data_IF_859626003959
#
_entry.id   IF_859626003959
#
_cell.length_a   1.000
_cell.length_b   1.000
_cell.length_c   1.000
_cell.angle_alpha   90.00
_cell.angle_beta   90.00
_cell.angle_gamma   90.00
#
_symmetry.space_group_name_H-M   'P 1'
#
loop_
_entity.id
_entity.type
_entity.pdbx_description
1 polymer ?
#
# COMPACT_ATOMS: atom_id res chain seq x y z
N UNK A 1 12.35 1.61 -13.64
CA UNK A 1 13.21 1.31 -12.38
C UNK A 1 11.63 0.64 -11.58
N UNK A 2 12.63 -0.35 -10.70
CA UNK A 2 11.61 -0.96 -9.73
C UNK A 2 11.61 0.07 -8.60
N UNK A 3 10.52 -0.35 -7.96
CA UNK A 3 9.82 0.60 -6.55
C UNK A 3 8.98 -0.30 -5.99
N UNK A 4 9.16 -0.96 -4.47
CA UNK A 4 8.07 -1.66 -3.97
C UNK A 4 8.05 -0.21 -3.08
N UNK A 5 6.16 -0.59 -3.19
CA UNK A 5 5.15 0.30 -2.32
C UNK A 5 4.84 -0.35 -1.41
N UNK A 6 4.41 0.41 -0.68
CA UNK A 6 3.69 -0.10 0.81
C UNK A 6 2.70 0.73 1.31
N UNK A 7 1.67 0.12 1.91
CA UNK A 7 0.48 0.92 2.40
C UNK A 7 0.22 0.36 3.73
N UNK A 8 0.00 0.93 5.02
CA UNK A 8 -0.81 0.77 6.22
C UNK A 8 -2.51 0.73 6.14
N UNK A 9 -3.54 -0.15 6.80
CA UNK A 9 -4.50 -0.21 7.03
C UNK A 9 -4.50 -0.84 8.43
N UNK A 10 -5.62 -0.01 9.08
CA UNK A 10 -5.79 0.00 10.43
C UNK A 10 -7.52 -1.10 10.65
N UNK A 11 -7.18 -1.90 11.59
CA UNK A 11 -8.49 -2.88 11.73
C UNK A 11 -9.14 -2.39 13.08
N UNK A 12 -10.30 -2.34 12.89
CA UNK A 12 -11.29 -1.87 14.06
C UNK A 12 -11.05 -2.49 14.86
N UNK A 13 -11.28 -3.29 15.34
CA UNK A 13 -11.14 -4.50 16.73
C UNK A 13 -10.76 -5.57 16.24
N UNK A 14 -9.77 -6.25 16.56
CA UNK A 14 -8.46 -5.53 17.35
C UNK A 14 -8.04 -4.66 16.53
N UNK A 15 -7.46 -3.43 17.24
CA UNK A 15 -6.68 -2.86 16.90
C UNK A 15 -5.45 -2.92 15.98
N UNK A 16 -5.08 -4.18 15.06
CA UNK A 16 -3.98 -4.47 13.99
C UNK A 16 -3.78 -3.43 13.12
N UNK A 17 -2.61 -3.53 12.62
CA UNK A 17 -2.45 -2.92 11.45
C UNK A 17 -1.52 -3.61 10.40
N UNK A 18 -2.11 -3.70 9.37
CA UNK A 18 -1.83 -4.34 8.22
C UNK A 18 -1.13 -4.12 7.26
N UNK A 19 -0.77 -4.43 6.35
CA UNK A 19 0.28 -4.21 5.21
C UNK A 19 0.49 -4.53 3.83
N UNK A 20 0.05 -3.79 2.78
CA UNK A 20 -0.03 -4.30 1.63
C UNK A 20 1.38 -4.11 0.95
N UNK A 21 1.83 -4.24 -0.28
CA UNK A 21 2.69 -4.38 -0.49
C UNK A 21 2.92 -4.76 -2.29
N UNK A 22 3.57 -3.71 -3.69
CA UNK A 22 3.85 -4.18 -4.84
C UNK A 22 5.02 -3.69 -5.48
N UNK A 23 5.43 -4.72 -6.32
CA UNK A 23 6.76 -4.14 -6.96
C UNK A 23 5.84 -3.51 -8.43
N UNK A 24 6.73 -2.30 -8.74
CA UNK A 24 5.67 -1.68 -9.75
C UNK A 24 7.64 -0.82 -10.38
N UNK A 25 7.41 -1.24 -11.62
CA UNK A 25 7.93 -0.61 -12.65
C UNK A 25 7.75 1.03 -12.52
N UNK A 26 8.18 1.65 -12.50
CA UNK A 26 8.48 3.29 -12.40
C UNK A 26 9.58 3.93 -13.39
N UNK A 27 8.79 4.86 -13.98
CA UNK A 27 9.47 5.87 -15.17
C UNK A 27 10.03 6.72 -14.54
N UNK A 28 9.70 7.71 -13.56
CA UNK A 28 10.40 8.54 -12.53
C UNK A 28 10.95 8.39 -11.06
N UNK A 29 11.26 9.09 -10.99
CA UNK A 29 11.78 9.10 -9.39
C UNK A 29 11.11 9.43 -8.27
N UNK A 30 10.59 8.57 -7.44
CA UNK A 30 9.57 8.85 -6.64
C UNK A 30 10.02 10.33 -5.10
N UNK A 31 9.03 11.03 -5.13
CA UNK A 31 9.34 11.96 -3.79
C UNK A 31 8.51 12.09 -2.87
N UNK A 32 8.70 12.06 -1.49
CA UNK A 32 7.82 12.74 -0.63
C UNK A 32 6.53 13.60 -0.99
N UNK A 33 5.38 13.63 -0.75
CA UNK A 33 4.37 14.51 -1.20
C UNK A 33 3.74 14.42 -2.75
N UNK A 34 4.32 13.20 -3.47
CA UNK A 34 3.70 12.78 -4.97
C UNK A 34 2.32 12.03 -4.43
N UNK A 35 1.28 11.85 -5.12
CA UNK A 35 0.50 11.08 -5.62
C UNK A 35 0.56 9.76 -6.19
N UNK A 36 0.47 8.75 -5.41
CA UNK A 36 0.68 7.43 -6.37
C UNK A 36 -0.79 6.72 -6.79
N UNK A 37 -1.17 6.45 -7.71
CA UNK A 37 -2.59 5.98 -8.00
C UNK A 37 -1.97 4.38 -8.64
N UNK A 38 -2.78 3.44 -8.36
CA UNK A 38 -3.17 2.51 -8.79
C UNK A 38 -4.41 1.26 -8.90
N UNK A 39 -4.86 0.68 -9.72
CA UNK A 39 -5.83 0.82 -10.58
C UNK A 39 -6.61 -0.66 -9.09
N UNK A 40 -5.42 -1.46 -8.71
CA UNK A 40 -5.61 -1.97 -7.04
C UNK A 40 -5.96 -1.28 -6.08
N UNK A 41 -5.70 -0.51 -5.91
CA UNK A 41 -5.78 0.49 -5.25
C UNK A 41 -7.05 1.06 -4.79
N UNK A 42 -8.20 0.62 -4.73
CA UNK A 42 -10.08 1.24 -4.92
C UNK A 42 -10.66 0.99 -3.25
N UNK A 43 -11.10 2.30 -3.71
CA UNK A 43 -11.97 2.86 -2.29
C UNK A 43 -13.23 1.70 -2.27
N UNK A 44 -14.35 1.66 -1.19
CA UNK A 44 -15.53 1.23 -1.08
C UNK A 44 -16.15 1.36 -2.27
N UNK A 45 -15.71 2.29 -2.60
CA UNK A 45 -17.30 2.81 -3.53
C UNK A 45 -16.64 2.58 -4.79
N UNK A 46 -16.07 1.24 -5.38
CA UNK A 46 -15.08 1.25 -6.58
C UNK A 46 -13.95 2.21 -7.31
N UNK A 47 -13.86 3.32 -7.12
CA UNK A 47 -12.82 4.45 -7.37
C UNK A 47 -11.62 4.42 -6.77
N UNK A 48 -10.68 4.44 -7.64
CA UNK A 48 -9.14 4.41 -7.33
C UNK A 48 -8.91 5.58 -6.66
N UNK A 49 -7.79 5.34 -5.72
CA UNK A 49 -7.75 6.05 -4.45
C UNK A 49 -6.23 6.57 -5.29
N UNK A 50 -6.24 7.88 -4.97
CA UNK A 50 -5.34 8.73 -4.76
C UNK A 50 -3.92 8.55 -3.89
N UNK A 51 -2.84 8.15 -3.43
CA UNK A 51 -2.59 8.41 -2.04
C UNK A 51 -1.04 9.02 -2.34
N UNK A 52 -1.03 9.82 -1.02
CA UNK A 52 0.15 10.40 -0.51
C UNK A 52 1.25 9.40 -0.59
N UNK A 53 2.96 9.71 -1.26
CA UNK A 53 3.82 9.25 -0.56
C UNK A 53 4.07 9.98 0.56
N UNK A 54 4.47 9.08 1.33
CA UNK A 54 4.80 10.24 2.89
C UNK A 54 6.61 9.79 3.30
N UNK A 55 7.00 8.60 2.36
CA UNK A 55 8.54 8.46 2.23
C UNK A 55 8.69 7.66 1.58
N UNK A 56 10.51 7.91 1.16
CA UNK A 56 11.13 7.37 0.01
C UNK A 56 12.52 6.95 0.57
N UNK A 57 12.87 5.89 0.81
CA UNK A 57 14.00 5.50 1.06
C UNK A 57 15.18 4.37 -0.05
N UNK A 58 15.62 4.57 -0.17
CA UNK A 58 16.69 3.81 -1.66
C UNK A 58 17.40 2.86 -0.21
N UNK A 59 17.52 0.99 -0.79
CA UNK A 59 18.10 0.15 -0.61
C UNK A 59 19.40 -0.03 -2.11
N UNK A 60 20.33 0.92 -1.94
CA UNK A 60 21.57 0.75 -2.77
C UNK A 60 22.06 -0.46 -2.98
N UNK A 61 22.02 -1.67 -2.56
CA UNK A 61 22.33 -2.90 -2.51
C UNK A 61 21.54 -3.77 -3.47
N UNK A 62 20.52 -3.63 -3.16
CA UNK A 62 19.13 -3.97 -4.04
C UNK A 62 18.71 -3.36 -5.64
N UNK A 63 19.55 -1.42 -5.57
CA UNK A 63 19.13 -1.40 -6.41
C UNK A 63 17.78 -0.92 -6.56
N UNK A 64 16.61 -0.35 -5.35
CA UNK A 64 15.17 -0.45 -5.14
C UNK A 64 14.92 0.83 -4.33
N UNK A 65 14.10 1.06 -5.18
CA UNK A 65 13.35 2.26 -4.11
C UNK A 65 12.04 1.94 -3.15
N UNK A 66 12.00 1.97 -2.03
CA UNK A 66 10.73 1.64 -1.32
C UNK A 66 9.88 2.93 -1.12
N UNK A 67 9.18 2.80 -0.94
CA UNK A 67 7.96 4.28 -1.08
C UNK A 67 6.70 3.71 -0.04
N UNK A 68 7.07 4.92 1.01
CA UNK A 68 5.81 4.37 2.28
C UNK A 68 4.16 5.44 1.44
N UNK A 69 3.49 4.75 1.32
CA UNK A 69 2.35 5.45 0.93
C UNK A 69 1.26 5.94 2.30
N UNK A 70 0.66 6.87 2.84
CA UNK A 70 -0.06 6.99 3.57
C UNK A 70 -1.27 5.97 4.66
N UNK A 71 -0.73 5.82 5.39
CA UNK A 71 -2.08 4.74 6.00
C UNK A 71 -3.28 5.27 5.86
N UNK A 72 -3.45 4.07 5.25
CA UNK A 72 -5.34 4.22 5.79
C UNK A 72 -5.90 3.98 7.36
N UNK A 73 -6.32 5.39 7.53
CA UNK A 73 -6.78 5.99 8.93
C UNK A 73 -8.71 5.28 9.44
N UNK A 74 -8.87 5.06 8.31
CA UNK A 74 -10.36 4.53 8.43
C UNK A 74 -10.38 3.09 9.06
N UNK A 75 -10.85 3.26 10.16
CA UNK A 75 -11.35 1.66 10.79
C UNK A 75 -12.01 0.79 10.49
N UNK A 76 -11.99 0.03 9.52
CA UNK A 76 -12.70 -0.96 9.08
C UNK A 76 -12.44 -2.34 9.70
N UNK A 77 -13.67 -2.92 10.02
CA UNK A 77 -13.63 -4.24 10.24
C UNK A 77 -12.43 -5.58 9.07
N UNK A 78 -12.02 -6.50 10.13
CA UNK A 78 -11.03 -7.50 9.92
C UNK A 78 -11.32 -8.32 8.58
N UNK A 79 -12.88 -7.99 8.29
CA UNK A 79 -13.70 -9.24 7.40
C UNK A 79 -13.51 -8.03 5.87
N UNK A 80 -13.83 -6.87 6.40
CA UNK A 80 -14.04 -6.00 5.36
C UNK A 80 -12.62 -5.76 4.66
N UNK A 81 -11.44 -5.76 5.43
CA UNK A 81 -10.48 -5.77 5.18
C UNK A 81 -9.74 -6.82 4.24
N UNK A 82 -9.99 -8.49 5.04
CA UNK A 82 -9.48 -9.22 4.42
C UNK A 82 -10.21 -9.61 3.19
N UNK A 83 -11.24 -9.30 2.29
CA UNK A 83 -12.15 -8.98 1.46
C UNK A 83 -11.32 -7.89 0.38
N UNK A 84 -11.16 -6.92 1.28
CA UNK A 84 -10.01 -5.75 0.42
C UNK A 84 -8.99 -6.39 -0.24
N UNK A 85 -8.10 -7.26 0.65
CA UNK A 85 -7.22 -7.64 0.26
C UNK A 85 -6.70 -8.60 -0.37
N UNK A 86 -7.88 -9.59 -0.51
CA UNK A 86 -8.07 -10.68 -1.48
C UNK A 86 -8.37 -9.67 -2.94
N UNK A 87 -8.96 -8.97 -3.13
CA UNK A 87 -9.33 -8.37 -4.29
C UNK A 87 -7.92 -7.71 -4.95
N UNK A 88 -7.06 -6.99 -3.82
CA UNK A 88 -5.56 -6.39 -4.18
C UNK A 88 -5.06 -7.66 -4.58
N UNK A 89 -4.83 -8.83 -3.89
CA UNK A 89 -3.80 -9.95 -4.42
C UNK A 89 -4.49 -10.20 -6.39
N UNK A 90 -5.32 -9.82 -6.73
CA UNK A 90 -5.88 -10.16 -7.91
C UNK A 90 -5.10 -9.20 -8.82
N UNK A 91 -4.49 -8.09 -8.78
CA UNK A 91 -3.71 -6.67 -9.01
C UNK A 91 -1.99 -7.30 -8.38
N UNK A 92 -1.86 -8.49 -8.05
CA UNK A 92 -0.22 -8.50 -7.66
C UNK A 92 0.18 -7.88 -6.40
N UNK A 93 -1.04 -7.08 -5.42
CA UNK A 93 -0.48 -6.78 -4.22
C UNK A 93 -0.12 -7.78 -3.45
N UNK A 94 0.82 -8.06 -2.99
CA UNK A 94 1.00 -8.70 -1.77
C UNK A 94 0.74 -8.22 -0.15
N UNK A 95 -0.15 -8.77 0.84
CA UNK A 95 -0.31 -8.70 2.21
C UNK A 95 0.80 -9.58 2.78
N UNK A 96 0.92 -8.43 4.24
CA UNK A 96 2.07 -8.65 5.00
C UNK A 96 1.49 -8.44 6.44
N UNK A 97 1.04 -9.48 6.87
CA UNK A 97 0.68 -9.82 8.71
C UNK A 97 1.58 -9.18 9.57
N UNK A 98 2.07 -8.00 9.96
CA UNK A 98 3.23 -8.06 11.26
C UNK A 98 2.48 -8.25 12.90
N UNK A 99 2.55 -9.19 13.03
CA UNK A 99 1.65 -9.36 14.29
C UNK A 99 2.77 -9.41 15.08
N UNK A 100 2.58 -7.97 16.28
CA UNK A 100 3.24 -7.44 17.27
C UNK A 100 2.79 -8.35 18.15
#
# INVERSE_FOLDING_TARGET
MKIRVIRGYVAKYPLEVFYISKDIDCNVIPVAGMMFEDIGLVNADGQVEAVEITKVTINPVENTYYVELKQNTEQLDKTVLEQKFKNMVADDWEYNEYQF
#
